data_IF_653931441247
#
_entry.id   IF_653931441247
#
_cell.length_a   1.000
_cell.length_b   1.000
_cell.length_c   1.000
_cell.angle_alpha   90.00
_cell.angle_beta   90.00
_cell.angle_gamma   90.00
#
_symmetry.space_group_name_H-M   'P 1'
#
loop_
_entity.id
_entity.type
_entity.pdbx_description
1 polymer ?
#
# COMPACT_ATOMS: atom_id res chain seq x y z
N UNK A 1 -20.71 39.21 15.14
CA UNK A 1 -20.89 38.85 13.48
C UNK A 1 -20.08 37.21 12.75
N UNK A 2 -19.05 37.05 13.61
CA UNK A 2 -18.44 35.72 12.99
C UNK A 2 -19.08 34.22 12.66
N UNK A 3 -19.94 34.11 13.59
CA UNK A 3 -21.04 32.73 13.32
C UNK A 3 -21.83 32.33 12.43
N UNK A 4 -22.04 33.66 11.91
CA UNK A 4 -23.07 33.58 10.81
C UNK A 4 -21.67 33.24 9.51
N UNK A 5 -20.88 34.30 9.21
CA UNK A 5 -20.52 33.85 8.10
C UNK A 5 -19.67 32.18 7.81
N UNK A 6 -19.38 31.82 9.12
CA UNK A 6 -18.81 30.26 9.26
C UNK A 6 -19.93 29.61 8.72
N UNK A 7 -21.30 29.47 9.05
CA UNK A 7 -22.13 28.51 8.79
C UNK A 7 -22.53 28.89 7.29
N UNK A 8 -22.54 30.40 6.23
CA UNK A 8 -22.74 29.99 5.02
C UNK A 8 -22.01 29.50 4.12
N UNK A 9 -20.54 29.38 4.76
CA UNK A 9 -19.65 28.45 4.23
C UNK A 9 -19.75 26.70 4.30
N UNK A 10 -20.36 26.73 5.46
CA UNK A 10 -20.89 25.20 5.75
C UNK A 10 -22.00 24.79 4.91
N UNK A 11 -23.13 25.92 4.39
CA UNK A 11 -23.87 25.48 3.72
C UNK A 11 -24.12 25.55 2.16
N UNK A 12 -22.61 25.52 1.54
CA UNK A 12 -22.53 25.52 -0.08
C UNK A 12 -22.62 24.32 -0.29
N UNK A 13 -23.93 23.35 -0.37
CA UNK A 13 -23.97 22.08 -0.35
C UNK A 13 -23.43 21.32 -1.26
N UNK A 14 -22.87 20.30 -0.24
CA UNK A 14 -23.01 18.73 -1.07
C UNK A 14 -24.59 18.20 -1.76
N UNK A 15 -24.06 18.85 -2.57
CA UNK A 15 -25.07 18.08 -3.67
C UNK A 15 -24.59 16.78 -3.97
N UNK A 16 -25.58 15.41 -4.34
CA UNK A 16 -25.66 14.34 -4.58
C UNK A 16 -25.21 14.09 -5.80
N UNK A 17 -24.78 12.68 -5.94
CA UNK A 17 -24.72 12.76 -7.33
C UNK A 17 -26.08 12.61 -8.13
N UNK A 18 -27.39 12.36 -7.35
CA UNK A 18 -28.18 12.71 -7.86
C UNK A 18 -29.28 13.88 -8.25
N UNK A 19 -28.19 14.36 -7.61
CA UNK A 19 -28.59 16.03 -8.12
C UNK A 19 -28.06 16.99 -9.40
N UNK A 20 -26.86 15.86 -9.95
CA UNK A 20 -26.06 16.25 -10.82
C UNK A 20 -27.35 15.42 -11.90
N UNK A 21 -27.34 14.46 -11.80
CA UNK A 21 -28.12 13.32 -12.75
C UNK A 21 -30.04 14.42 -12.99
N UNK A 22 -30.12 14.59 -12.25
CA UNK A 22 -31.45 15.55 -11.92
C UNK A 22 -31.45 17.32 -13.09
N UNK A 23 -30.19 17.91 -12.75
CA UNK A 23 -30.08 18.82 -13.56
C UNK A 23 -29.81 18.59 -15.03
N UNK A 24 -29.22 17.45 -15.55
CA UNK A 24 -29.08 16.74 -16.52
C UNK A 24 -29.79 16.65 -17.36
N UNK A 25 -30.63 15.96 -16.96
CA UNK A 25 -32.30 15.48 -17.06
C UNK A 25 -33.59 16.97 -17.31
N UNK A 26 -33.46 17.58 -16.14
CA UNK A 26 -33.79 18.91 -16.69
C UNK A 26 -33.46 19.55 -17.28
N UNK A 27 -31.97 19.90 -17.72
CA UNK A 27 -31.02 20.45 -19.09
C UNK A 27 -31.80 20.08 -20.60
N UNK A 28 -31.73 18.75 -20.80
CA UNK A 28 -32.58 17.75 -21.74
C UNK A 28 -33.50 18.18 -22.53
N UNK A 29 -34.56 18.53 -21.20
CA UNK A 29 -35.55 19.14 -21.36
C UNK A 29 -36.12 20.12 -21.77
N UNK A 30 -35.13 21.28 -21.56
CA UNK A 30 -35.48 22.93 -21.27
C UNK A 30 -35.08 22.96 -23.09
N UNK A 31 -34.27 22.23 -24.17
CA UNK A 31 -33.79 22.98 -24.99
C UNK A 31 -34.31 22.44 -26.28
N UNK A 32 -35.29 22.08 -26.11
CA UNK A 32 -36.25 21.73 -27.16
C UNK A 32 -36.55 22.66 -27.84
N UNK A 33 -36.84 23.80 -26.95
CA UNK A 33 -37.85 25.39 -27.60
C UNK A 33 -37.16 26.23 -27.61
N UNK A 34 -35.73 26.36 -28.17
CA UNK A 34 -34.87 28.03 -28.73
C UNK A 34 -34.42 27.65 -30.01
N UNK A 35 -34.09 29.21 -30.86
CA UNK A 35 -33.69 29.32 -32.14
C UNK A 35 -33.46 30.57 -32.09
N UNK A 36 -32.16 31.32 -31.70
CA UNK A 36 -31.79 32.13 -32.54
C UNK A 36 -30.37 33.02 -31.94
N UNK A 37 -29.50 32.08 -31.86
CA UNK A 37 -28.13 32.71 -32.20
C UNK A 37 -26.68 31.21 -31.94
N UNK A 38 -26.10 31.12 -33.03
CA UNK A 38 -25.37 29.67 -33.14
C UNK A 38 -26.35 28.36 -33.75
N UNK A 39 -25.52 28.17 -34.35
CA UNK A 39 -26.88 26.71 -35.19
C UNK A 39 -27.02 26.23 -33.82
N UNK A 40 -28.49 25.34 -33.91
CA UNK A 40 -28.91 24.85 -33.07
C UNK A 40 -27.96 23.66 -33.02
N UNK A 41 -27.50 23.13 -33.94
CA UNK A 41 -26.14 21.70 -34.06
C UNK A 41 -25.22 22.10 -32.78
N UNK A 42 -24.68 23.38 -32.83
CA UNK A 42 -23.30 23.70 -32.02
C UNK A 42 -23.86 23.47 -30.47
N UNK A 43 -24.82 24.06 -29.94
CA UNK A 43 -25.26 24.11 -28.76
C UNK A 43 -25.87 22.36 -28.46
N UNK A 44 -26.21 21.39 -29.12
CA UNK A 44 -26.86 20.37 -29.18
C UNK A 44 -25.12 19.42 -29.06
N UNK A 45 -23.69 19.84 -29.80
CA UNK A 45 -22.71 19.46 -29.13
C UNK A 45 -22.16 19.68 -28.45
N UNK A 46 -22.35 21.35 -27.69
CA UNK A 46 -22.03 21.01 -26.38
C UNK A 46 -22.65 20.45 -25.21
N UNK A 47 -23.86 20.24 -25.34
CA UNK A 47 -24.38 19.26 -24.57
C UNK A 47 -23.86 17.70 -24.42
N UNK A 48 -23.54 17.45 -25.39
CA UNK A 48 -23.14 15.90 -25.72
C UNK A 48 -21.64 16.05 -25.18
N UNK A 49 -21.03 16.95 -25.35
CA UNK A 49 -19.81 16.98 -24.82
C UNK A 49 -20.03 17.35 -22.99
N UNK A 50 -20.57 17.81 -22.66
CA UNK A 50 -21.07 18.19 -21.40
C UNK A 50 -21.72 16.73 -20.31
N UNK A 51 -22.23 16.29 -21.47
CA UNK A 51 -22.89 14.69 -20.74
C UNK A 51 -21.44 13.81 -20.51
N UNK A 52 -20.78 14.01 -22.12
CA UNK A 52 -19.05 13.30 -21.73
C UNK A 52 -18.28 13.49 -20.37
N UNK A 53 -18.31 14.96 -20.45
CA UNK A 53 -17.42 14.87 -19.23
C UNK A 53 -18.16 14.73 -18.13
N UNK A 54 -19.62 15.03 -17.75
CA UNK A 54 -19.93 14.42 -16.20
C UNK A 54 -19.97 12.71 -16.20
N UNK A 55 -20.17 11.99 -17.14
CA UNK A 55 -19.97 10.72 -17.30
C UNK A 55 -18.41 10.67 -16.66
N UNK A 56 -17.50 11.03 -17.48
CA UNK A 56 -15.88 11.02 -17.37
C UNK A 56 -15.76 11.45 -15.89
N UNK A 57 -16.02 12.59 -15.42
CA UNK A 57 -15.86 13.15 -13.86
C UNK A 57 -16.52 11.37 -12.94
N UNK A 58 -17.76 10.90 -12.86
CA UNK A 58 -18.20 10.09 -12.30
C UNK A 58 -17.26 9.17 -12.43
N UNK A 59 -16.67 8.58 -13.49
CA UNK A 59 -15.33 7.28 -13.36
C UNK A 59 -14.33 7.84 -12.54
N UNK A 60 -13.69 9.08 -12.50
CA UNK A 60 -12.64 9.44 -12.00
C UNK A 60 -13.08 9.53 -10.57
N UNK A 61 -13.99 10.26 -10.23
CA UNK A 61 -14.66 9.75 -8.55
C UNK A 61 -14.87 8.76 -8.06
N UNK A 62 -15.05 7.58 -8.76
CA UNK A 62 -15.06 6.18 -7.73
C UNK A 62 -13.59 5.47 -8.16
N UNK A 63 -12.75 6.30 -9.14
CA UNK A 63 -11.61 6.04 -9.05
C UNK A 63 -11.23 6.66 -7.49
N UNK A 64 -11.08 7.48 -7.61
CA UNK A 64 -10.64 8.28 -6.12
C UNK A 64 -11.15 7.06 -4.89
N UNK A 65 -12.05 7.32 -4.90
CA UNK A 65 -13.16 6.23 -3.77
C UNK A 65 -12.88 5.12 -3.38
N UNK A 66 -12.68 4.39 -4.29
CA UNK A 66 -12.30 2.97 -4.21
C UNK A 66 -10.42 2.78 -3.73
N UNK A 67 -9.15 3.68 -4.41
CA UNK A 67 -7.97 4.41 -4.04
C UNK A 67 -8.37 4.90 -2.77
N UNK A 68 -9.34 5.54 -2.09
CA UNK A 68 -8.99 5.91 -0.27
C UNK A 68 -9.01 4.04 0.62
N UNK A 69 -10.06 3.66 -0.19
CA UNK A 69 -10.02 2.28 0.72
C UNK A 69 -8.92 1.51 1.40
N UNK A 70 -7.84 1.90 -0.07
CA UNK A 70 -6.81 0.75 -0.38
C UNK A 70 -5.45 1.86 1.01
N UNK A 71 -5.92 3.54 1.37
CA UNK A 71 -4.47 3.88 1.94
C UNK A 71 -5.54 5.00 2.83
N UNK A 72 -4.44 5.11 4.01
CA UNK A 72 -4.93 6.55 4.72
C UNK A 72 -5.07 7.64 3.54
N UNK A 73 -6.29 8.11 3.25
CA UNK A 73 -6.51 8.74 2.13
C UNK A 73 -5.93 10.69 1.96
N UNK A 74 -5.03 10.55 3.05
CA UNK A 74 -4.26 12.02 2.65
C UNK A 74 -3.38 12.23 1.60
N UNK A 75 -3.08 11.31 0.75
CA UNK A 75 -2.79 11.11 -0.46
C UNK A 75 -3.56 11.53 -1.70
N UNK A 76 -4.42 11.34 -1.54
CA UNK A 76 -5.71 11.83 -2.30
C UNK A 76 -6.10 13.23 -2.20
N UNK A 77 -5.72 13.84 -0.59
CA UNK A 77 -6.43 15.07 -0.42
C UNK A 77 -5.86 16.03 -1.81
N UNK A 78 -5.10 15.86 -2.53
CA UNK A 78 -5.01 16.71 -3.71
C UNK A 78 -5.94 16.47 -4.78
N UNK A 79 -5.82 15.12 -5.38
CA UNK A 79 -6.87 14.43 -6.37
C UNK A 79 -8.04 15.32 -5.90
N UNK A 80 -8.78 14.99 -4.66
CA UNK A 80 -10.03 15.70 -4.09
C UNK A 80 -10.42 16.82 -4.47
N UNK A 81 -9.54 17.62 -4.05
CA UNK A 81 -9.52 19.22 -4.34
C UNK A 81 -9.73 19.19 -5.54
N UNK A 82 -9.10 18.86 -6.19
CA UNK A 82 -8.69 19.16 -8.06
C UNK A 82 -9.91 18.53 -8.50
N UNK A 83 -10.41 17.49 -8.51
CA UNK A 83 -11.85 16.53 -8.58
C UNK A 83 -13.54 17.49 -8.40
N UNK A 84 -13.04 18.21 -7.23
CA UNK A 84 -13.93 19.48 -6.42
C UNK A 84 -14.13 20.41 -7.48
N UNK A 85 -13.45 21.18 -8.06
CA UNK A 85 -13.03 22.33 -8.65
C UNK A 85 -13.44 21.58 -10.63
N UNK A 86 -13.26 20.61 -10.34
CA UNK A 86 -13.78 20.06 -11.75
C UNK A 86 -15.10 19.96 -11.81
N UNK A 87 -15.85 19.47 -10.95
CA UNK A 87 -17.28 19.41 -10.86
C UNK A 87 -18.14 20.63 -10.39
N UNK A 88 -17.55 21.89 -9.66
CA UNK A 88 -17.55 22.96 -9.21
C UNK A 88 -17.83 24.05 -10.78
N UNK A 89 -16.85 23.97 -11.56
CA UNK A 89 -16.38 24.28 -13.16
C UNK A 89 -17.57 23.66 -14.01
N UNK A 90 -18.15 22.15 -14.02
CA UNK A 90 -18.56 21.56 -14.58
C UNK A 90 -20.41 21.86 -14.91
N UNK A 91 -20.63 21.95 -12.67
CA UNK A 91 -21.99 22.69 -12.71
C UNK A 91 -22.09 24.06 -12.93
N UNK A 92 -21.06 25.42 -13.52
CA UNK A 92 -20.91 26.12 -13.22
C UNK A 92 -21.45 26.55 -15.15
N UNK A 93 -20.92 25.49 -15.83
CA UNK A 93 -20.93 25.69 -17.32
C UNK A 93 -22.74 24.94 -17.75
N UNK A 94 -22.83 24.07 -16.75
CA UNK A 94 -24.80 23.43 -16.94
C UNK A 94 -25.30 24.71 -16.78
N UNK A 95 -25.62 25.26 -15.62
CA UNK A 95 -26.02 26.83 -15.04
C UNK A 95 -26.73 27.50 -16.11
N UNK A 96 -25.10 27.84 -16.12
CA UNK A 96 -25.13 29.11 -17.67
C UNK A 96 -25.47 28.85 -18.64
N UNK A 97 -25.11 27.84 -19.08
CA UNK A 97 -25.67 27.28 -21.13
C UNK A 97 -27.01 27.49 -20.76
N UNK A 98 -27.70 26.97 -20.14
CA UNK A 98 -29.27 27.70 -19.76
C UNK A 98 -29.64 28.88 -20.26
N UNK A 99 -28.69 30.21 -20.48
CA UNK A 99 -28.92 31.16 -20.34
C UNK A 99 -27.88 32.34 -21.18
N UNK A 100 -27.92 31.31 -22.01
CA UNK A 100 -26.65 31.89 -22.95
C UNK A 100 -27.20 32.67 -23.79
N UNK A 101 -26.88 34.34 -24.41
CA UNK A 101 -27.62 35.42 -24.68
C UNK A 101 -26.69 36.02 -25.45
N UNK A 102 -24.93 35.74 -26.12
CA UNK A 102 -24.48 36.32 -26.46
C UNK A 102 -23.24 35.12 -27.36
N UNK A 103 -23.06 35.62 -28.22
CA UNK A 103 -21.46 34.67 -28.52
C UNK A 103 -20.26 34.80 -27.61
N UNK A 104 -19.72 35.96 -27.39
CA UNK A 104 -18.94 36.12 -26.56
C UNK A 104 -19.02 35.36 -25.37
N UNK A 105 -20.14 35.58 -25.10
CA UNK A 105 -20.47 34.22 -23.75
C UNK A 105 -20.31 32.60 -24.17
N UNK A 106 -21.01 32.21 -25.59
CA UNK A 106 -20.79 30.81 -26.21
C UNK A 106 -18.78 30.70 -25.59
N UNK A 107 -18.23 31.72 -26.77
CA UNK A 107 -16.99 31.38 -26.50
C UNK A 107 -16.14 31.09 -25.33
N UNK A 108 -16.42 31.41 -24.51
CA UNK A 108 -16.01 31.39 -22.77
C UNK A 108 -16.43 30.69 -22.33
N UNK A 109 -17.65 29.93 -22.89
CA UNK A 109 -18.19 28.52 -21.86
C UNK A 109 -17.02 27.19 -22.70
N UNK A 110 -17.04 27.29 -23.96
CA UNK A 110 -16.23 26.56 -24.52
C UNK A 110 -14.73 26.45 -23.95
N UNK A 111 -14.21 27.78 -23.71
CA UNK A 111 -12.95 27.62 -23.53
C UNK A 111 -12.70 27.09 -22.27
N UNK A 112 -14.14 26.97 -21.06
CA UNK A 112 -14.30 26.49 -20.16
C UNK A 112 -14.21 25.10 -20.06
N UNK A 113 -15.38 24.97 -21.07
CA UNK A 113 -15.23 23.28 -20.90
C UNK A 113 -14.09 22.50 -21.34
N UNK A 114 -12.98 23.31 -22.36
CA UNK A 114 -11.85 22.68 -23.18
C UNK A 114 -11.06 22.54 -21.78
N UNK A 115 -10.79 23.54 -20.79
CA UNK A 115 -10.42 23.61 -19.53
C UNK A 115 -10.64 22.28 -18.97
N UNK A 116 -12.26 22.12 -18.14
CA UNK A 116 -12.37 21.08 -17.59
C UNK A 116 -11.82 19.98 -18.34
N UNK A 117 -12.12 19.22 -19.76
CA UNK A 117 -11.58 18.20 -20.06
C UNK A 117 -10.36 17.97 -19.77
N UNK A 118 -9.29 18.75 -20.10
CA UNK A 118 -7.92 18.74 -19.90
C UNK A 118 -7.75 18.56 -18.77
N UNK A 119 -8.51 19.09 -17.60
CA UNK A 119 -7.96 19.25 -16.08
C UNK A 119 -8.45 17.48 -15.75
N UNK A 120 -9.55 17.10 -16.00
CA UNK A 120 -10.35 15.89 -16.51
C UNK A 120 -9.16 14.52 -16.53
N UNK A 121 -8.87 15.13 -17.57
CA UNK A 121 -7.74 13.75 -18.28
C UNK A 121 -6.82 13.84 -17.60
N UNK A 122 -6.15 14.82 -17.35
CA UNK A 122 -4.84 15.09 -16.77
C UNK A 122 -4.99 14.37 -15.09
N UNK A 123 -5.65 14.69 -14.74
CA UNK A 123 -6.62 14.12 -13.43
C UNK A 123 -6.48 12.52 -13.62
N UNK A 124 -7.51 11.89 -14.28
CA UNK A 124 -7.46 11.00 -14.81
C UNK A 124 -6.13 9.91 -15.15
N UNK A 125 -5.33 10.50 -15.83
CA UNK A 125 -3.83 9.86 -15.84
C UNK A 125 -3.00 10.32 -14.88
N UNK A 126 -3.20 11.26 -13.73
CA UNK A 126 -2.48 10.78 -12.35
C UNK A 126 -3.10 9.61 -11.54
N UNK A 127 -4.42 9.72 -11.78
CA UNK A 127 -4.76 8.47 -10.87
C UNK A 127 -4.10 7.34 -11.54
N UNK A 128 -4.47 6.79 -13.27
CA UNK A 128 -3.75 6.04 -13.25
C UNK A 128 -2.47 5.78 -12.61
N UNK A 129 -1.10 6.58 -13.52
CA UNK A 129 -0.21 6.65 -12.72
C UNK A 129 0.22 6.06 -11.27
N UNK A 130 -0.86 6.83 -10.50
CA UNK A 130 -1.14 6.59 -9.43
C UNK A 130 -1.10 5.39 -8.71
N UNK A 131 -2.25 4.46 -9.24
CA UNK A 131 -2.91 3.44 -9.12
C UNK A 131 -2.39 2.52 -9.46
N UNK A 132 -1.63 2.01 -10.68
CA UNK A 132 -0.05 1.60 -10.94
C UNK A 132 0.92 1.04 -10.04
N UNK A 133 1.37 2.72 -9.84
CA UNK A 133 2.38 2.64 -8.72
C UNK A 133 1.83 2.29 -7.23
N UNK A 134 0.75 2.45 -6.68
CA UNK A 134 0.71 1.86 -5.61
C UNK A 134 0.01 0.46 -5.99
N UNK A 135 -0.79 -0.33 -6.27
CA UNK A 135 -0.72 -1.48 -6.80
C UNK A 135 0.36 -1.94 -6.68
N UNK A 136 1.08 -1.85 -7.00
CA UNK A 136 2.40 -2.82 -7.29
C UNK A 136 3.31 -3.22 -5.96
N UNK A 137 2.37 -2.52 -4.99
CA UNK A 137 3.04 -3.04 -3.39
C UNK A 137 1.75 -3.09 -2.52
N UNK A 138 0.62 -3.64 -2.98
CA UNK A 138 -0.40 -3.79 -2.21
C UNK A 138 -0.71 -5.62 -2.31
N UNK A 139 0.21 -6.11 -1.46
CA UNK A 139 -0.31 -7.68 -1.34
C UNK A 139 -1.37 -8.03 -1.62
N UNK A 140 -2.16 -8.75 -2.18
CA UNK A 140 -3.70 -8.88 -2.19
C UNK A 140 -4.44 -9.59 -0.25
N UNK A 141 -5.81 -9.63 -0.07
CA UNK A 141 -6.46 -10.36 0.91
C UNK A 141 -5.86 -11.87 0.96
N UNK A 142 -4.86 -12.47 1.85
CA UNK A 142 -4.88 -13.72 2.19
C UNK A 142 -6.10 -13.97 2.99
N UNK A 143 -6.45 -15.72 2.71
CA UNK A 143 -7.46 -16.12 3.93
C UNK A 143 -7.26 -16.60 5.00
N UNK A 144 -7.96 -16.26 5.56
CA UNK A 144 -8.35 -16.66 6.99
C UNK A 144 -8.20 -18.11 7.58
N UNK A 145 -9.02 -19.08 6.80
CA UNK A 145 -8.61 -20.30 6.62
C UNK A 145 -7.62 -21.05 6.16
N UNK A 146 -6.57 -21.47 7.49
CA UNK A 146 -5.85 -22.53 7.13
C UNK A 146 -6.10 -23.29 6.78
N UNK A 147 -6.70 -23.50 6.34
CA UNK A 147 -7.81 -25.35 5.92
C UNK A 147 -7.28 -25.09 4.00
N UNK A 148 -7.37 -23.70 3.35
CA UNK A 148 -7.33 -23.56 2.09
C UNK A 148 -6.27 -23.27 1.20
N UNK A 149 -5.14 -22.72 2.58
CA UNK A 149 -4.05 -22.21 2.31
C UNK A 149 -2.89 -22.66 0.90
N UNK A 150 -2.75 -23.86 0.57
CA UNK A 150 -1.65 -24.38 0.01
C UNK A 150 -2.06 -23.82 -1.84
N UNK A 151 -3.45 -23.62 -1.84
CA UNK A 151 -3.53 -23.63 -3.41
C UNK A 151 -4.32 -22.21 -4.04
N UNK A 152 -4.97 -21.79 -2.74
CA UNK A 152 -5.81 -20.26 -3.34
C UNK A 152 -4.78 -18.93 -3.01
N UNK A 153 -4.45 -19.14 -1.79
CA UNK A 153 -3.26 -17.82 -1.40
C UNK A 153 -1.74 -17.65 -2.19
N UNK A 154 -1.39 -18.76 -2.30
CA UNK A 154 -0.35 -19.19 -3.02
C UNK A 154 -0.23 -18.59 -4.55
N UNK A 155 -1.81 -19.37 -5.43
CA UNK A 155 -2.31 -19.08 -6.15
C UNK A 155 -2.23 -17.45 -6.72
N UNK A 156 -3.25 -16.84 -5.70
CA UNK A 156 -3.07 -15.18 -5.91
C UNK A 156 -1.86 -14.42 -5.87
N UNK A 157 -0.96 -14.88 -4.84
CA UNK A 157 0.18 -14.15 -4.98
C UNK A 157 1.19 -14.42 -6.04
N UNK A 158 1.10 -15.27 -6.19
CA UNK A 158 1.69 -15.88 -7.58
C UNK A 158 0.97 -15.01 -8.78
N UNK A 159 0.03 -15.04 -9.00
CA UNK A 159 -0.53 -13.78 -10.26
C UNK A 159 -0.32 -12.30 -9.61
N UNK A 160 -0.32 -12.36 -8.20
CA UNK A 160 0.27 -10.86 -8.11
C UNK A 160 1.53 -10.60 -8.42
N UNK A 161 2.25 -11.20 -7.89
CA UNK A 161 3.57 -11.19 -7.96
C UNK A 161 4.54 -11.33 -9.92
N UNK A 162 3.22 -11.72 -10.76
CA UNK A 162 3.52 -11.86 -12.26
C UNK A 162 3.94 -10.89 -12.71
N UNK A 163 3.48 -9.23 -11.96
CA UNK A 163 3.62 -7.86 -12.31
C UNK A 163 5.26 -7.85 -12.14
N UNK A 164 5.44 -7.73 -10.73
CA UNK A 164 7.32 -7.91 -10.63
C UNK A 164 8.05 -8.32 -11.42
N UNK A 165 7.66 -10.07 -11.73
CA UNK A 165 8.76 -10.93 -12.23
C UNK A 165 8.35 -10.93 -13.92
N UNK A 166 7.55 -10.10 -14.29
CA UNK A 166 7.77 -9.72 -15.35
C UNK A 166 8.24 -8.40 -15.98
N UNK A 167 8.26 -7.52 -15.45
CA UNK A 167 9.47 -6.23 -14.95
C UNK A 167 10.65 -6.19 -14.90
N UNK A 168 11.03 -7.29 -13.74
CA UNK A 168 12.55 -8.07 -14.31
C UNK A 168 12.65 -9.00 -14.87
N UNK A 169 12.13 -9.42 -15.48
CA UNK A 169 12.57 -10.18 -16.97
C UNK A 169 12.55 -8.82 -17.94
N UNK A 170 11.63 -8.07 -18.41
CA UNK A 170 11.95 -6.73 -19.26
C UNK A 170 13.24 -6.30 -18.99
N UNK A 171 13.39 -5.72 -17.41
CA UNK A 171 14.64 -5.52 -17.57
C UNK A 171 16.22 -5.80 -17.55
N UNK A 172 16.09 -7.42 -17.49
CA UNK A 172 16.86 -8.30 -17.68
C UNK A 172 17.48 -8.43 -19.32
N UNK A 173 16.32 -8.21 -20.05
CA UNK A 173 16.16 -8.18 -20.97
C UNK A 173 16.50 -7.45 -21.99
N UNK A 174 16.94 -5.71 -21.44
CA UNK A 174 17.17 -4.65 -21.88
C UNK A 174 18.80 -4.60 -21.29
N UNK A 175 19.35 -5.61 -20.22
CA UNK A 175 20.72 -5.84 -19.48
C UNK A 175 20.69 -4.88 -18.72
N UNK A 176 19.62 -4.84 -17.35
CA UNK A 176 19.40 -3.77 -16.23
C UNK A 176 20.10 -4.90 -15.69
N UNK A 177 20.27 -4.35 -14.23
CA UNK A 177 20.74 -4.98 -12.89
C UNK A 177 20.14 -4.30 -12.00
N UNK A 178 20.11 -5.63 -11.21
CA UNK A 178 19.68 -5.09 -9.46
C UNK A 178 20.56 -4.19 -9.00
N UNK A 179 19.91 -3.59 -7.85
CA UNK A 179 20.88 -3.18 -7.30
C UNK A 179 22.06 -3.91 -6.38
N UNK A 180 21.61 -4.72 -5.84
CA UNK A 180 22.56 -6.00 -5.57
C UNK A 180 23.70 -5.99 -6.31
N UNK A 181 23.36 -6.78 -7.51
CA UNK A 181 24.73 -6.85 -8.54
C UNK A 181 25.18 -5.50 -8.53
N UNK A 182 25.19 -4.66 -8.45
CA UNK A 182 25.82 -3.21 -8.90
C UNK A 182 26.39 -3.16 -7.57
N UNK A 183 26.16 -2.94 -6.41
CA UNK A 183 26.89 -3.23 -5.38
C UNK A 183 27.92 -4.48 -5.18
N UNK A 184 27.66 -5.32 -5.94
CA UNK A 184 28.50 -6.54 -5.38
C UNK A 184 29.94 -5.81 -6.42
N UNK A 185 29.46 -5.19 -7.73
CA UNK A 185 30.58 -4.60 -8.46
C UNK A 185 31.52 -3.74 -8.13
N UNK A 186 31.12 -2.42 -6.94
CA UNK A 186 31.63 -1.78 -6.57
C UNK A 186 32.36 -2.40 -5.28
N UNK A 187 32.38 -3.24 -4.73
CA UNK A 187 33.27 -4.10 -3.79
C UNK A 187 34.19 -4.54 -4.66
N UNK A 188 34.41 -4.96 -5.56
CA UNK A 188 35.17 -5.87 -6.69
C UNK A 188 36.09 -4.71 -7.24
N UNK A 189 35.94 -3.11 -7.24
CA UNK A 189 36.06 -2.00 -8.21
C UNK A 189 37.89 -1.87 -7.89
N UNK A 190 37.96 -2.06 -6.65
CA UNK A 190 39.40 -2.06 -5.91
C UNK A 190 39.91 -0.32 -5.28
N UNK A 191 38.64 0.22 -5.81
CA UNK A 191 38.48 1.54 -5.72
C UNK A 191 37.97 2.16 -3.65
N UNK A 192 38.68 3.02 -3.26
CA UNK A 192 37.98 2.79 -1.37
C UNK A 192 37.10 3.91 -1.76
N UNK A 193 36.77 4.80 -2.29
CA UNK A 193 35.35 5.94 -2.68
C UNK A 193 34.82 4.54 -2.40
N UNK A 194 34.44 3.42 -3.92
CA UNK A 194 33.24 2.63 -4.25
C UNK A 194 33.29 1.69 -2.94
N UNK A 195 34.30 1.06 -2.63
CA UNK A 195 33.91 -0.12 -1.13
C UNK A 195 33.41 1.13 0.12
N UNK A 196 33.54 2.21 -0.33
CA UNK A 196 33.01 3.09 0.70
C UNK A 196 30.75 3.07 0.30
N UNK A 197 30.94 3.12 -0.36
CA UNK A 197 29.48 3.74 -1.06
C UNK A 197 29.01 1.71 -0.64
N UNK A 198 29.24 1.07 -1.15
CA UNK A 198 29.14 -0.78 -0.60
C UNK A 198 28.51 -0.66 0.54
N UNK A 199 29.57 -0.54 1.78
CA UNK A 199 29.75 -0.45 2.62
C UNK A 199 28.34 0.26 3.51
N UNK A 200 28.55 1.51 3.26
CA UNK A 200 27.05 2.30 3.36
C UNK A 200 25.84 1.66 3.11
N UNK A 201 25.75 1.18 1.42
CA UNK A 201 24.41 0.64 1.16
C UNK A 201 24.23 -1.06 1.63
N UNK A 202 25.58 -1.41 1.89
CA UNK A 202 24.87 -3.07 2.70
C UNK A 202 24.20 -2.46 4.33
N UNK A 203 24.79 -1.44 5.13
CA UNK A 203 24.40 -0.90 5.90
C UNK A 203 22.90 -0.66 5.55
N UNK A 204 22.59 0.39 5.10
CA UNK A 204 21.17 0.51 4.98
C UNK A 204 20.10 -0.58 4.58
N UNK A 205 21.22 -1.62 3.93
CA UNK A 205 20.09 -3.07 2.82
C UNK A 205 19.78 -3.69 4.79
N UNK A 206 20.84 -3.70 5.39
CA UNK A 206 21.14 -4.64 6.57
C UNK A 206 20.26 -4.09 7.83
N UNK A 207 20.18 -2.92 8.04
CA UNK A 207 19.01 -1.72 9.11
C UNK A 207 18.06 -2.29 8.84
N UNK A 208 17.10 -2.14 7.69
CA UNK A 208 15.75 -2.40 7.33
C UNK A 208 15.39 -3.60 7.56
N UNK A 209 16.42 -4.66 6.64
CA UNK A 209 16.38 -6.17 6.94
C UNK A 209 15.47 -6.33 8.54
N UNK A 210 16.59 -5.65 9.73
CA UNK A 210 16.94 -5.81 10.82
C UNK A 210 15.74 -5.62 11.24
N UNK A 211 14.76 -4.42 11.20
CA UNK A 211 13.64 -3.48 11.29
C UNK A 211 12.36 -4.21 10.92
N UNK A 212 12.07 -4.72 9.81
CA UNK A 212 11.34 -5.43 9.50
C UNK A 212 10.78 -7.13 10.07
N UNK A 213 12.16 -7.60 10.11
CA UNK A 213 12.31 -8.69 10.59
C UNK A 213 11.69 -8.79 12.65
N UNK A 214 12.33 -8.01 13.18
CA UNK A 214 11.87 -7.14 14.71
C UNK A 214 10.09 -6.96 14.37
N UNK A 215 9.61 -6.29 13.21
CA UNK A 215 8.11 -6.87 12.99
C UNK A 215 7.68 -7.98 12.78
N UNK A 216 8.40 -8.82 11.94
CA UNK A 216 7.95 -9.91 11.68
C UNK A 216 7.50 -11.17 13.29
N UNK A 217 9.13 -11.06 13.70
CA UNK A 217 9.36 -11.48 15.58
C UNK A 217 8.22 -11.13 16.51
N UNK A 218 8.01 -10.06 16.42
CA UNK A 218 7.15 -9.44 17.30
C UNK A 218 5.52 -9.96 17.30
N UNK A 219 5.30 -9.83 16.03
CA UNK A 219 4.05 -10.51 15.60
C UNK A 219 4.16 -12.38 15.84
N UNK A 220 5.17 -13.05 15.56
CA UNK A 220 4.86 -14.45 15.98
C UNK A 220 5.05 -14.34 17.62
N UNK A 221 5.27 -13.24 18.11
CA UNK A 221 4.99 -13.81 19.31
C UNK A 221 4.06 -13.45 19.89
N UNK A 222 3.66 -12.74 19.48
CA UNK A 222 2.10 -12.19 19.48
C UNK A 222 0.90 -13.41 19.66
N UNK A 223 0.95 -13.66 18.28
CA UNK A 223 0.25 -14.53 17.99
C UNK A 223 0.30 -15.83 18.92
N UNK A 224 1.56 -16.44 19.15
CA UNK A 224 2.26 -17.79 20.09
C UNK A 224 1.57 -17.78 21.37
N UNK A 225 1.01 -16.43 22.19
CA UNK A 225 0.18 -16.26 23.04
C UNK A 225 -1.10 -16.43 23.18
N UNK A 226 -1.33 -16.64 21.69
CA UNK A 226 -2.98 -16.46 21.52
C UNK A 226 -3.17 -17.99 20.82
N UNK A 227 -2.38 -18.66 20.21
CA UNK A 227 -2.63 -20.12 19.34
C UNK A 227 -2.28 -21.38 20.35
N UNK A 228 -3.08 -22.50 20.08
CA UNK A 228 -2.75 -23.34 20.27
C UNK A 228 -1.11 -23.87 19.31
N UNK A 229 -0.42 -24.97 20.22
CA UNK A 229 0.83 -25.33 19.87
C UNK A 229 0.90 -25.71 18.23
N UNK A 230 0.12 -26.52 18.15
CA UNK A 230 -0.05 -26.91 16.50
C UNK A 230 -0.54 -26.02 15.46
N UNK A 231 -1.79 -24.73 15.95
CA UNK A 231 -1.43 -23.82 14.95
C UNK A 231 -0.32 -22.65 14.72
N UNK A 232 0.31 -22.19 15.41
CA UNK A 232 1.53 -21.74 15.54
C UNK A 232 2.60 -22.37 13.91
N UNK A 233 2.59 -23.87 14.48
CA UNK A 233 3.62 -24.28 13.67
C UNK A 233 2.97 -24.12 11.67
N UNK A 234 1.92 -24.32 11.96
CA UNK A 234 0.95 -24.44 10.60
C UNK A 234 1.15 -22.86 9.83
N UNK A 235 0.90 -21.94 11.26
CA UNK A 235 1.21 -20.17 10.90
C UNK A 235 2.86 -20.03 10.30
N UNK A 236 3.51 -20.66 10.71
CA UNK A 236 4.93 -20.78 10.66
C UNK A 236 4.86 -21.28 8.92
N UNK A 237 4.69 -22.31 8.71
CA UNK A 237 4.61 -23.08 7.09
C UNK A 237 3.95 -21.85 6.62
N UNK A 238 3.02 -21.20 6.54
CA UNK A 238 2.25 -20.46 6.18
C UNK A 238 3.09 -19.49 5.69
N UNK A 239 3.84 -18.44 6.59
CA UNK A 239 4.90 -17.37 6.01
C UNK A 239 5.84 -17.97 5.19
N UNK A 240 6.43 -19.37 5.24
CA UNK A 240 7.41 -19.14 4.50
C UNK A 240 7.06 -19.82 2.88
N UNK A 241 5.79 -20.26 3.05
CA UNK A 241 5.49 -20.13 1.55
C UNK A 241 5.10 -19.05 0.91
N UNK A 242 4.49 -17.70 2.07
CA UNK A 242 4.01 -16.44 1.13
C UNK A 242 5.31 -16.14 0.91
N UNK A 243 6.41 -16.10 1.74
CA UNK A 243 7.50 -15.43 1.64
C UNK A 243 7.95 -16.25 0.44
N UNK A 244 8.56 -17.53 -0.22
CA UNK A 244 9.14 -17.56 -1.29
C UNK A 244 8.09 -17.70 -2.67
N UNK A 245 6.98 -17.05 -2.11
CA UNK A 245 6.36 -16.80 -3.15
C UNK A 245 6.28 -14.95 -4.09
N UNK A 246 6.90 -14.00 -2.88
CA UNK A 246 7.12 -12.89 -2.83
C UNK A 246 8.99 -12.92 -4.03
N UNK A 247 9.13 -13.58 -3.71
CA UNK A 247 10.43 -13.62 -4.85
C UNK A 247 10.14 -12.65 -6.03
N UNK A 248 11.30 -12.20 -6.69
CA UNK A 248 11.01 -11.42 -7.46
C UNK A 248 11.62 -12.22 -8.78
N UNK A 249 12.88 -12.23 -8.75
CA UNK A 249 14.18 -13.76 -9.03
C UNK A 249 14.26 -14.88 -8.19
N UNK A 250 14.53 -15.87 -8.60
CA UNK A 250 15.09 -17.31 -8.57
C UNK A 250 15.91 -16.94 -7.47
N UNK A 251 17.13 -15.73 -7.23
CA UNK A 251 18.00 -15.95 -6.15
C UNK A 251 17.73 -14.57 -5.71
N UNK A 252 16.96 -14.84 -4.82
CA UNK A 252 16.21 -13.18 -4.05
C UNK A 252 17.11 -13.71 -2.72
N UNK A 253 18.23 -12.82 -2.62
CA UNK A 253 18.98 -12.99 -1.36
C UNK A 253 18.14 -12.10 -0.19
N UNK A 254 16.86 -11.03 -0.50
CA UNK A 254 16.30 -10.10 0.77
C UNK A 254 15.22 -10.96 1.25
N UNK A 255 15.00 -12.34 0.17
CA UNK A 255 13.70 -13.73 0.96
C UNK A 255 14.13 -14.63 1.52
N UNK A 256 15.48 -15.14 1.00
CA UNK A 256 16.44 -16.12 1.51
C UNK A 256 16.61 -15.59 3.34
N UNK A 257 17.04 -14.20 3.13
CA UNK A 257 17.35 -13.74 4.59
C UNK A 257 16.17 -14.08 5.63
N UNK A 258 15.02 -13.15 5.07
CA UNK A 258 13.40 -13.50 5.74
C UNK A 258 13.32 -15.21 6.39
N UNK A 259 13.58 -16.20 5.35
CA UNK A 259 13.33 -17.27 5.19
C UNK A 259 14.36 -18.03 6.87
N UNK A 260 15.23 -17.19 6.97
CA UNK A 260 16.09 -17.64 6.90
C UNK A 260 15.93 -16.88 9.10
N UNK A 261 15.15 -15.89 8.89
CA UNK A 261 14.50 -15.42 10.44
C UNK A 261 13.18 -16.23 10.61
N UNK A 262 12.26 -16.66 9.48
CA UNK A 262 11.79 -17.49 10.18
C UNK A 262 11.68 -19.00 10.66
N UNK A 263 12.58 -19.80 10.09
CA UNK A 263 13.54 -20.99 10.31
C UNK A 263 14.28 -20.62 11.60
N UNK A 264 14.97 -19.77 11.67
CA UNK A 264 15.59 -19.19 13.05
C UNK A 264 14.57 -19.61 14.50
N UNK A 265 13.49 -17.93 14.32
CA UNK A 265 12.15 -18.24 14.97
C UNK A 265 11.55 -19.43 15.28
N UNK A 266 11.62 -20.23 14.44
CA UNK A 266 10.70 -21.93 14.46
C UNK A 266 11.60 -22.97 15.54
N UNK A 267 12.83 -22.47 14.95
CA UNK A 267 13.95 -23.40 15.92
C UNK A 267 14.04 -22.86 17.57
N UNK A 268 13.85 -21.37 17.72
CA UNK A 268 14.58 -20.82 19.14
C UNK A 268 12.60 -20.92 20.20
N UNK A 269 11.81 -21.07 19.01
CA UNK A 269 10.13 -21.25 20.30
C UNK A 269 10.23 -22.46 20.15
N UNK A 270 10.79 -23.62 19.76
CA UNK A 270 10.41 -25.26 19.83
C UNK A 270 11.75 -25.36 20.92
N UNK A 271 12.40 -24.80 20.97
CA UNK A 271 13.65 -24.80 22.27
C UNK A 271 13.44 -24.40 23.69
N UNK A 272 12.39 -23.55 23.31
CA UNK A 272 11.93 -22.87 24.41
C UNK A 272 10.34 -23.62 24.95
N UNK A 273 10.05 -24.05 24.63
CA UNK A 273 8.64 -25.03 24.69
C UNK A 273 8.90 -26.62 25.61
N UNK A 274 9.91 -26.33 25.77
CA UNK A 274 10.83 -27.62 26.50
C UNK A 274 10.67 -27.34 28.08
N UNK A 275 9.84 -26.89 28.63
CA UNK A 275 9.57 -27.24 29.97
C UNK A 275 7.97 -26.77 30.44
N UNK A 276 7.59 -27.64 31.17
CA UNK A 276 6.54 -28.79 31.45
C UNK A 276 5.14 -27.85 31.15
N UNK A 277 4.44 -28.71 30.22
CA UNK A 277 3.24 -29.16 30.48
C UNK A 277 2.13 -29.01 31.19
N UNK A 278 1.56 -28.15 31.57
CA UNK A 278 0.33 -27.67 32.40
C UNK A 278 -0.24 -26.67 32.56
N UNK A 279 -0.94 -26.32 31.20
CA UNK A 279 -1.94 -25.51 30.98
C UNK A 279 -3.68 -26.07 30.16
N UNK A 280 -4.08 -26.11 31.56
CA UNK A 280 -5.74 -26.74 31.63
C UNK A 280 -6.47 -26.12 30.62
N UNK A 281 -6.77 -26.68 29.75
CA UNK A 281 -7.95 -26.72 29.14
C UNK A 281 -9.16 -26.27 29.49
N UNK A 282 -9.52 -24.61 29.12
CA UNK A 282 -10.31 -23.61 29.71
C UNK A 282 -11.36 -23.81 28.65
N UNK A 283 -12.42 -23.78 28.83
CA UNK A 283 -13.68 -23.79 28.38
C UNK A 283 -13.88 -22.27 27.74
N UNK A 284 -14.42 -22.81 26.22
CA UNK A 284 -14.73 -21.62 25.26
C UNK A 284 -15.93 -21.14 25.82
N UNK A 285 -16.45 -19.95 26.51
CA UNK A 285 -17.67 -18.94 26.34
C UNK A 285 -17.46 -18.16 24.99
N UNK A 286 -19.10 -18.10 25.11
CA UNK A 286 -19.52 -17.27 23.60
C UNK A 286 -19.00 -15.61 23.73
N UNK A 287 -18.49 -15.06 24.81
CA UNK A 287 -17.84 -13.78 24.70
C UNK A 287 -16.27 -14.12 24.14
N UNK A 288 -15.67 -14.83 23.98
CA UNK A 288 -14.43 -15.34 23.49
C UNK A 288 -14.81 -15.56 22.13
N UNK A 289 -15.38 -16.03 21.37
CA UNK A 289 -15.50 -15.81 19.96
C UNK A 289 -15.65 -14.58 19.76
N UNK A 290 -16.68 -13.40 19.56
CA UNK A 290 -15.87 -11.97 18.87
C UNK A 290 -15.18 -11.59 19.54
N UNK A 291 -14.16 -11.83 20.36
CA UNK A 291 -12.82 -11.34 20.92
C UNK A 291 -12.03 -11.90 19.52
N UNK A 292 -11.96 -13.53 19.51
CA UNK A 292 -11.48 -14.23 18.17
C UNK A 292 -11.21 -13.28 17.22
N UNK A 293 -12.38 -12.90 16.67
CA UNK A 293 -12.87 -12.73 15.75
C UNK A 293 -12.51 -11.17 14.84
N UNK A 294 -12.32 -10.33 16.01
CA UNK A 294 -12.01 -9.08 16.17
C UNK A 294 -9.94 -9.22 16.08
N UNK A 295 -9.76 -10.10 17.10
CA UNK A 295 -8.18 -9.97 17.18
C UNK A 295 -7.89 -10.97 15.62
N UNK A 296 -8.58 -12.29 15.05
CA UNK A 296 -7.80 -12.32 13.82
C UNK A 296 -8.09 -11.19 12.94
N UNK A 297 -8.89 -10.26 12.38
CA UNK A 297 -8.65 -9.39 11.86
C UNK A 297 -7.66 -7.94 11.56
N UNK A 298 -7.47 -7.93 12.98
CA UNK A 298 -6.30 -7.42 13.33
C UNK A 298 -4.89 -7.92 13.25
N UNK A 299 -4.92 -9.10 13.21
CA UNK A 299 -3.59 -10.40 13.31
C UNK A 299 -3.62 -10.18 11.58
N UNK A 300 -4.11 -10.02 10.69
CA UNK A 300 -4.26 -10.08 9.23
C UNK A 300 -3.84 -9.18 8.64
N UNK A 301 -4.29 -8.18 8.97
CA UNK A 301 -4.28 -6.64 8.81
C UNK A 301 -2.28 -6.49 9.01
N UNK A 302 -2.12 -7.10 10.04
CA UNK A 302 -0.26 -6.64 10.76
C UNK A 302 0.53 -7.28 9.77
N UNK A 303 -0.12 -8.74 9.51
CA UNK A 303 0.74 -9.78 8.90
C UNK A 303 1.27 -9.17 7.08
N UNK A 304 -0.25 -8.89 6.84
CA UNK A 304 0.00 -8.08 5.57
C UNK A 304 0.96 -6.81 5.09
N UNK A 305 0.63 -5.62 6.46
CA UNK A 305 1.54 -4.35 6.14
C UNK A 305 2.98 -5.11 7.16
N UNK A 306 3.27 -6.03 7.15
CA UNK A 306 4.82 -6.53 7.52
C UNK A 306 5.29 -7.34 6.33
N UNK A 307 4.50 -7.77 5.33
CA UNK A 307 4.69 -8.76 4.07
C UNK A 307 4.73 -7.72 3.26
N UNK A 308 4.26 -6.67 2.89
CA UNK A 308 4.17 -5.31 1.97
C UNK A 308 5.77 -4.64 1.98
N UNK A 309 6.01 -4.62 3.38
CA UNK A 309 7.42 -3.92 3.66
C UNK A 309 8.89 -4.95 3.23
N UNK A 310 8.38 -6.19 3.45
CA UNK A 310 9.38 -7.07 3.03
C UNK A 310 9.40 -7.17 1.64
N UNK A 311 8.45 -7.14 0.66
CA UNK A 311 8.26 -7.32 -0.80
C UNK A 311 9.03 -5.59 -1.20
N UNK A 312 8.90 -4.62 -0.80
CA UNK A 312 8.87 -3.41 -0.84
C UNK A 312 10.43 -3.11 -0.47
N UNK A 313 11.21 -4.02 0.32
CA UNK A 313 12.96 -4.14 0.14
C UNK A 313 13.31 -5.11 -0.75
N UNK A 314 12.74 -5.97 -1.05
CA UNK A 314 12.75 -7.25 -2.20
C UNK A 314 12.83 -6.31 -3.15
N UNK A 315 11.88 -5.80 -3.87
CA UNK A 315 11.55 -5.31 -5.35
C UNK A 315 12.55 -4.26 -5.14
N UNK A 316 13.32 -3.36 -4.28
CA UNK A 316 14.15 -2.35 -3.96
C UNK A 316 15.67 -2.67 -4.45
N UNK A 317 16.04 -3.69 -3.54
CA UNK A 317 16.99 -4.08 -3.53
C UNK A 317 17.31 -4.91 -5.12
N UNK A 318 16.52 -6.21 -5.32
CA UNK A 318 16.79 -7.19 -6.19
C UNK A 318 16.08 -6.98 -7.48
N UNK A 319 15.31 -6.13 -7.45
CA UNK A 319 14.79 -6.01 -9.27
C UNK A 319 15.59 -5.23 -9.96
N UNK A 320 15.80 -5.99 -11.29
CA UNK A 320 16.30 -5.25 -12.22
C UNK A 320 16.35 -4.03 -12.60
N UNK A 321 15.92 -3.07 -12.56
CA UNK A 321 15.65 -1.67 -12.93
C UNK A 321 16.64 -0.71 -13.67
N UNK A 322 17.88 -1.12 -12.94
CA UNK A 322 18.88 -0.41 -13.32
C UNK A 322 19.88 -0.52 -14.76
N UNK A 323 19.61 0.79 -15.62
CA UNK A 323 20.91 0.27 -16.66
C UNK A 323 21.80 0.34 -16.79
N UNK A 324 22.79 1.04 -15.69
CA UNK A 324 24.14 1.80 -15.42
C UNK A 324 24.62 1.53 -13.86
N UNK A 325 25.67 1.50 -13.77
CA UNK A 325 26.37 1.70 -12.98
C UNK A 325 26.03 3.45 -12.08
N UNK A 326 25.90 3.46 -11.19
CA UNK A 326 25.67 4.91 -10.88
C UNK A 326 26.98 5.67 -10.22
N UNK A 327 27.05 6.82 -10.13
CA UNK A 327 28.16 7.69 -9.38
C UNK A 327 27.22 7.65 -8.28
N UNK A 328 28.52 7.45 -6.97
CA UNK A 328 28.87 7.31 -5.08
C UNK A 328 26.97 7.65 -4.64
N UNK A 329 27.80 9.24 -5.22
CA UNK A 329 26.23 10.06 -4.92
C UNK A 329 24.96 9.95 -4.85
N UNK A 330 24.85 9.09 -6.08
CA UNK A 330 23.43 8.74 -6.44
C UNK A 330 22.94 7.30 -5.68
N UNK A 331 24.01 7.00 -5.46
CA UNK A 331 23.65 5.20 -4.60
C UNK A 331 23.64 5.80 -3.14
N UNK A 332 24.15 6.94 -2.71
CA UNK A 332 23.72 7.49 -1.12
C UNK A 332 22.50 7.95 -1.06
N UNK A 333 22.69 9.08 -1.98
CA UNK A 333 20.74 9.39 -1.79
C UNK A 333 19.88 8.66 -2.06
N UNK A 334 19.81 7.26 -2.92
CA UNK A 334 19.09 6.32 -3.24
C UNK A 334 18.93 5.50 -1.65
N UNK A 335 19.92 5.10 -0.76
CA UNK A 335 19.74 4.73 0.41
C UNK A 335 19.31 5.76 1.39
N UNK A 336 19.38 6.60 1.58
CA UNK A 336 18.78 7.54 2.24
C UNK A 336 17.54 7.93 1.91
N UNK A 337 16.66 7.74 0.92
CA UNK A 337 15.70 7.90 0.35
C UNK A 337 14.78 6.41 0.40
N UNK A 338 15.64 5.50 0.88
CA UNK A 338 15.26 4.07 1.33
C UNK A 338 14.72 4.24 2.67
N UNK A 339 15.57 4.74 3.79
CA UNK A 339 15.21 4.79 5.07
C UNK A 339 14.52 5.93 5.45
N UNK A 340 14.55 7.18 4.32
CA UNK A 340 13.02 8.17 5.00
C UNK A 340 11.55 7.07 4.66
N UNK A 341 11.38 6.53 3.07
CA UNK A 341 10.51 5.59 2.80
C UNK A 341 10.16 4.83 3.84
N UNK A 342 10.94 3.91 4.54
CA UNK A 342 10.53 3.07 5.20
C UNK A 342 10.30 3.22 6.59
N UNK A 343 11.00 4.63 7.09
CA UNK A 343 10.52 4.62 8.76
C UNK A 343 8.98 5.33 8.65
N UNK A 344 8.49 5.96 7.42
CA UNK A 344 7.19 6.39 7.95
C UNK A 344 5.99 5.35 7.98
N UNK A 345 6.66 4.07 6.92
CA UNK A 345 5.48 2.62 6.52
C UNK A 345 5.64 1.69 8.38
N UNK A 346 7.05 1.69 8.24
CA UNK A 346 7.31 0.42 9.65
C UNK A 346 6.93 1.55 10.85
N UNK A 347 6.48 3.05 10.78
CA UNK A 347 5.89 3.58 12.28
C UNK A 347 4.61 3.13 12.10
N UNK A 348 3.99 2.75 10.83
CA UNK A 348 2.44 2.35 10.84
C UNK A 348 2.51 1.06 11.15
N UNK A 349 3.29 -0.14 10.82
CA UNK A 349 3.06 -1.28 11.48
C UNK A 349 3.10 -1.31 12.83
N UNK A 350 4.36 -0.30 13.01
CA UNK A 350 4.22 -0.37 14.76
C UNK A 350 3.10 -0.01 15.87
N UNK A 351 2.32 1.00 14.90
CA UNK A 351 1.41 1.12 15.70
C UNK A 351 0.10 0.20 15.65
N UNK A 352 -0.23 -0.45 14.86
CA UNK A 352 -0.83 -1.56 14.03
C UNK A 352 -0.90 -3.09 15.22
N UNK A 353 0.60 -3.58 15.20
CA UNK A 353 1.10 -3.84 16.37
C UNK A 353 0.92 -4.08 18.00
N UNK A 354 1.07 -2.84 17.68
CA UNK A 354 0.81 -2.21 19.62
C UNK A 354 -0.82 -2.23 19.83
N UNK A 355 -1.93 -1.79 18.56
CA UNK A 355 -3.15 -1.94 18.42
C UNK A 355 -3.48 -3.68 18.94
N UNK A 356 -2.67 -4.55 18.49
CA UNK A 356 -2.98 -6.14 18.13
C UNK A 356 -2.40 -6.71 19.52
N UNK A 357 -0.98 -6.19 20.34
CA UNK A 357 -0.97 -6.01 21.84
C UNK A 357 -2.11 -5.50 22.18
N UNK A 358 -2.67 -4.23 22.51
CA UNK A 358 -3.76 -4.20 23.36
C UNK A 358 -4.89 -5.58 23.51
N UNK A 359 -5.15 -6.05 22.26
CA UNK A 359 -6.50 -6.59 21.70
C UNK A 359 -6.03 -8.16 22.89
N UNK A 360 -4.56 -8.63 22.37
CA UNK A 360 -4.17 -10.01 23.42
C UNK A 360 -3.93 -9.81 24.89
N UNK A 361 -3.40 -8.33 25.13
CA UNK A 361 -3.11 -8.41 26.63
C UNK A 361 -4.20 -8.65 27.90
N UNK A 362 -5.00 -8.91 27.76
CA UNK A 362 -6.53 -9.12 28.35
C UNK A 362 -6.49 -10.74 29.06
N UNK A 363 -5.54 -11.63 28.48
CA UNK A 363 -4.99 -12.93 28.62
C UNK A 363 -4.22 -13.20 29.51
N UNK A 364 -3.26 -12.25 29.98
CA UNK A 364 -2.35 -12.47 30.91
C UNK A 364 -2.57 -12.52 32.17
N UNK A 365 -2.62 -13.85 32.61
CA UNK A 365 -2.55 -13.50 34.67
C UNK A 365 -1.07 -13.39 34.68
N UNK A 366 -0.90 -12.10 35.06
CA UNK A 366 0.35 -11.40 35.56
C UNK A 366 0.82 -12.17 36.61
N UNK A 367 1.84 -13.35 36.63
CA UNK A 367 3.30 -13.39 37.17
C UNK A 367 4.30 -14.69 36.46
N UNK A 368 3.65 -15.35 36.08
CA UNK A 368 4.09 -16.40 35.45
C UNK A 368 5.15 -16.56 34.19
N UNK A 369 6.45 -15.77 34.17
CA UNK A 369 7.50 -16.10 33.24
C UNK A 369 7.77 -15.08 32.56
N UNK A 370 7.65 -13.20 33.09
CA UNK A 370 8.22 -12.16 32.11
C UNK A 370 9.68 -12.45 32.14
N UNK A 371 10.39 -13.04 33.14
CA UNK A 371 12.00 -13.35 32.78
C UNK A 371 12.17 -13.97 31.36
N UNK A 372 11.51 -15.39 31.16
CA UNK A 372 12.06 -16.09 30.01
C UNK A 372 11.58 -15.49 28.84
N UNK A 373 10.21 -14.59 29.01
CA UNK A 373 9.89 -13.84 27.81
C UNK A 373 11.01 -12.60 27.60
N UNK A 374 11.60 -12.08 28.30
CA UNK A 374 12.83 -11.10 27.83
C UNK A 374 13.75 -12.03 27.41
N UNK A 375 13.94 -13.45 28.41
CA UNK A 375 15.33 -13.75 27.20
C UNK A 375 15.14 -14.26 25.75
N UNK A 376 13.82 -15.10 26.11
CA UNK A 376 13.63 -15.32 24.04
C UNK A 376 13.89 -14.37 23.13
N UNK A 377 13.42 -12.94 23.99
CA UNK A 377 12.97 -11.73 22.98
C UNK A 377 14.63 -11.25 23.00
N UNK A 378 15.63 -11.36 23.82
CA UNK A 378 17.19 -10.97 23.53
C UNK A 378 17.04 -12.13 22.66
N UNK A 379 17.49 -13.02 23.08
CA UNK A 379 17.84 -13.87 21.98
C UNK A 379 17.44 -14.26 20.64
N UNK A 380 16.04 -13.71 20.32
CA UNK A 380 15.98 -13.71 18.86
C UNK A 380 16.14 -12.27 18.02
N UNK A 381 16.26 -11.13 19.11
CA UNK A 381 16.83 -9.98 18.47
C UNK A 381 18.55 -9.96 18.19
N UNK A 382 19.33 -11.07 18.90
CA UNK A 382 20.60 -11.58 18.44
C UNK A 382 20.74 -12.18 17.59
N UNK A 383 20.09 -13.41 16.87
CA UNK A 383 19.93 -13.92 15.79
C UNK A 383 19.24 -13.17 14.19
N UNK A 384 18.48 -12.36 14.70
CA UNK A 384 18.11 -11.29 13.07
C UNK A 384 19.23 -10.60 13.22
N UNK A 385 20.25 -9.88 14.10
CA UNK A 385 21.57 -9.49 13.60
C UNK A 385 22.70 -9.99 13.13
N UNK A 386 22.87 -11.79 13.50
CA UNK A 386 23.36 -12.20 12.65
C UNK A 386 23.00 -12.65 11.85
N UNK A 387 21.88 -12.97 11.55
CA UNK A 387 21.39 -13.63 10.03
C UNK A 387 21.71 -12.21 8.97
N UNK A 388 21.12 -10.52 9.23
CA UNK A 388 21.48 -9.76 8.44
C UNK A 388 23.19 -9.26 8.67
N UNK A 389 23.80 -9.42 9.37
CA UNK A 389 25.01 -8.96 9.51
C UNK A 389 25.92 -9.82 8.55
N UNK A 390 25.35 -11.14 8.67
CA UNK A 390 26.10 -12.17 7.50
C UNK A 390 25.59 -12.36 5.93
N UNK A 391 25.01 -11.09 5.98
CA UNK A 391 24.25 -10.43 4.36
C UNK A 391 26.10 -10.57 3.52
N UNK A 392 26.43 -11.65 2.49
CA UNK A 392 27.67 -11.41 1.96
C UNK A 392 26.92 -11.13 0.45
N UNK A 393 27.32 -10.10 -0.02
CA UNK A 393 27.02 -9.61 -1.59
C UNK A 393 28.08 -10.02 -2.27
#
# INVERSE_FOLDING_TARGET
>A
MSRKKERTKERMATLTNNDLLRMEREFLETNKERSAMESKEDLLRMERQLSEIVSHNKTIRKKIERLEKLEDGLFLKGAKREMWAIEGGTRQVIMTMKNLKTEEEFKRYKATMERIVKGGQALSKYLDEFEEKFLKYNVPELNDDLKDIRNNDAEKLEEFMRIWKEEARKGRDKGEKSLMEWLQQLDQSGQEERKTTFEEMKAVAVKLGIQISHHLVEYFLLISVSAEGDDMTQKLVHVRIVLQCLGVEENSIVIERFLSVVEFVDRTMRESEQCPTDCVSRKETTEKEEIKASVNGTEMEVFRLILREVLRLEVALCCPDLLMMLIDQVYLSMGSHLMMVFQNKLKKVTLKINELKMNVSPIRDQDGDLKTWNILKEELDRGIKEIWNSLDL
#
